data_IF_980293411833
#
_entry.id   IF_980293411833
#
_cell.length_a   1.000
_cell.length_b   1.000
_cell.length_c   1.000
_cell.angle_alpha   90.00
_cell.angle_beta   90.00
_cell.angle_gamma   90.00
#
_symmetry.space_group_name_H-M   'P 1'
#
loop_
_entity.id
_entity.type
_entity.pdbx_description
1 polymer ?
#
# COMPACT_ATOMS: atom_id res chain seq x y z
N UNK A 1 -11.35 -23.08 -41.06
CA UNK A 1 -11.02 -21.24 -40.88
C UNK A 1 -11.55 -21.12 -39.70
N UNK A 2 -13.04 -21.29 -39.19
CA UNK A 2 -13.33 -20.24 -38.04
C UNK A 2 -12.90 -21.35 -36.80
N UNK A 3 -12.57 -22.37 -36.64
CA UNK A 3 -11.49 -22.86 -35.59
C UNK A 3 -10.54 -22.08 -35.21
N UNK A 4 -9.97 -22.49 -36.58
CA UNK A 4 -8.40 -21.39 -35.47
C UNK A 4 -8.20 -20.00 -35.44
N UNK A 5 -9.62 -19.44 -36.00
CA UNK A 5 -10.09 -17.92 -35.37
C UNK A 5 -9.99 -18.00 -33.99
N UNK A 6 -11.20 -19.32 -33.49
CA UNK A 6 -11.82 -19.08 -32.04
C UNK A 6 -10.39 -19.88 -31.18
N UNK A 7 -9.49 -20.42 -31.87
CA UNK A 7 -8.13 -20.64 -30.99
C UNK A 7 -7.50 -19.63 -30.82
N UNK A 8 -7.16 -18.55 -32.21
CA UNK A 8 -6.37 -17.24 -32.09
C UNK A 8 -6.59 -16.39 -31.17
N UNK A 9 -8.30 -16.24 -31.10
CA UNK A 9 -8.79 -15.06 -30.09
C UNK A 9 -8.93 -15.67 -28.85
N UNK A 10 -8.71 -17.33 -28.44
CA UNK A 10 -8.49 -17.57 -26.97
C UNK A 10 -7.45 -17.22 -26.57
N UNK A 11 -6.56 -17.41 -27.26
CA UNK A 11 -4.63 -17.47 -26.82
C UNK A 11 -4.54 -15.95 -26.22
N UNK A 12 -5.25 -14.79 -27.21
CA UNK A 12 -4.78 -13.16 -27.35
C UNK A 12 -5.74 -13.12 -25.80
N UNK A 13 -7.27 -13.51 -25.20
CA UNK A 13 -7.05 -13.28 -23.79
C UNK A 13 -6.84 -14.21 -23.03
N UNK A 14 -6.33 -15.04 -22.72
CA UNK A 14 -5.18 -15.99 -22.34
C UNK A 14 -4.39 -15.25 -21.69
N UNK A 15 -3.22 -14.26 -22.80
CA UNK A 15 -2.45 -13.07 -22.19
C UNK A 15 -2.71 -12.23 -21.98
N UNK A 16 -3.65 -11.61 -21.78
CA UNK A 16 -4.19 -10.55 -21.29
C UNK A 16 -4.84 -10.35 -19.99
N UNK A 17 -5.24 -11.91 -18.96
CA UNK A 17 -5.30 -12.37 -17.72
C UNK A 17 -3.96 -12.72 -17.61
N UNK A 18 -2.57 -12.86 -18.02
CA UNK A 18 -1.67 -13.17 -17.39
C UNK A 18 -1.01 -12.02 -16.97
N UNK A 19 -0.68 -11.08 -17.82
CA UNK A 19 0.00 -9.54 -17.69
C UNK A 19 -0.65 -9.09 -16.51
N UNK A 20 -2.29 -8.92 -16.67
CA UNK A 20 -3.44 -8.32 -15.66
C UNK A 20 -2.87 -8.91 -14.00
N UNK A 21 -2.89 -10.20 -14.04
CA UNK A 21 -2.47 -11.07 -12.61
C UNK A 21 -0.72 -10.55 -12.42
N UNK A 22 0.18 -10.42 -12.97
CA UNK A 22 1.56 -9.94 -13.03
C UNK A 22 1.59 -8.43 -12.15
N UNK A 23 0.70 -7.74 -13.14
CA UNK A 23 0.51 -6.15 -12.58
C UNK A 23 0.18 -6.18 -11.16
N UNK A 24 -0.77 -6.82 -10.65
CA UNK A 24 -1.80 -6.65 -9.65
C UNK A 24 -0.84 -7.42 -8.56
N UNK A 25 0.46 -8.37 -8.71
CA UNK A 25 1.11 -9.01 -8.20
C UNK A 25 2.14 -7.85 -7.86
N UNK A 26 2.63 -6.86 -8.85
CA UNK A 26 3.58 -6.27 -8.79
C UNK A 26 3.25 -5.05 -8.18
N UNK A 27 1.99 -4.40 -7.89
CA UNK A 27 1.64 -3.58 -7.06
C UNK A 27 1.53 -4.01 -5.44
N UNK A 28 0.64 -5.20 -5.29
CA UNK A 28 0.73 -5.76 -3.99
C UNK A 28 2.10 -6.09 -3.27
N UNK A 29 3.54 -6.17 -4.04
CA UNK A 29 4.54 -6.18 -3.77
C UNK A 29 5.06 -5.18 -3.03
N UNK A 30 5.01 -4.11 -4.04
CA UNK A 30 5.49 -2.82 -3.39
C UNK A 30 4.70 -2.10 -1.82
N UNK A 31 3.47 -2.71 -1.83
CA UNK A 31 2.88 -2.10 -0.46
C UNK A 31 2.78 -3.23 0.38
N UNK A 32 3.44 -4.65 -0.26
CA UNK A 32 4.41 -5.12 1.17
C UNK A 32 5.20 -5.05 1.94
N UNK A 33 6.50 -4.63 0.78
CA UNK A 33 7.45 -3.92 1.21
C UNK A 33 7.36 -2.84 1.89
N UNK A 34 6.53 -1.52 2.11
CA UNK A 34 5.95 -1.09 3.24
C UNK A 34 5.92 -1.50 4.57
N UNK A 35 4.95 -2.36 4.64
CA UNK A 35 5.06 -3.12 5.75
C UNK A 35 6.29 -3.78 6.07
N UNK A 36 6.72 -4.66 5.38
CA UNK A 36 8.06 -5.53 5.64
C UNK A 36 9.11 -4.48 6.37
N UNK A 37 9.35 -3.29 5.68
CA UNK A 37 10.13 -2.45 6.03
C UNK A 37 9.71 -1.71 7.48
N UNK A 38 8.37 -1.68 7.73
CA UNK A 38 8.28 -1.40 9.11
C UNK A 38 8.61 -1.89 10.27
N UNK A 39 7.98 -3.43 9.73
CA UNK A 39 8.26 -4.54 10.66
C UNK A 39 9.40 -4.95 10.65
N UNK A 40 10.74 -4.72 9.61
CA UNK A 40 12.20 -5.02 9.38
C UNK A 40 12.91 -4.00 10.67
N UNK A 41 12.01 -2.43 10.68
CA UNK A 41 12.74 -1.60 11.14
C UNK A 41 13.71 -1.32 10.58
N UNK A 42 13.46 -1.12 8.70
CA UNK A 42 14.43 -0.65 7.54
C UNK A 42 13.58 0.67 6.91
N UNK A 43 14.51 1.76 7.18
CA UNK A 43 14.33 2.95 6.70
C UNK A 43 14.59 2.80 5.43
N UNK A 44 15.32 2.17 4.47
CA UNK A 44 15.67 2.11 2.99
C UNK A 44 14.57 1.61 2.61
N UNK A 45 14.22 0.41 2.86
CA UNK A 45 13.29 -0.44 2.71
C UNK A 45 11.64 0.44 2.41
N UNK A 46 11.33 1.29 3.50
CA UNK A 46 10.21 1.84 3.51
C UNK A 46 10.41 3.09 2.10
N UNK A 47 11.38 4.17 2.31
CA UNK A 47 11.39 4.67 1.38
C UNK A 47 11.82 4.29 0.16
N UNK A 48 12.14 3.64 -0.61
CA UNK A 48 12.43 2.84 -1.76
C UNK A 48 11.03 2.26 -2.34
N UNK A 49 9.60 1.91 -1.96
CA UNK A 49 8.51 1.91 -1.91
C UNK A 49 7.74 3.44 -2.27
N UNK A 50 8.46 4.67 -1.81
CA UNK A 50 8.15 5.68 -2.31
C UNK A 50 8.25 6.30 -3.58
N UNK A 51 7.37 7.15 -4.04
CA UNK A 51 7.77 8.02 -5.37
C UNK A 51 8.36 8.90 -4.66
N UNK A 52 9.50 10.09 -5.20
CA UNK A 52 10.15 11.43 -4.64
C UNK A 52 9.78 11.98 -4.32
N UNK A 53 8.33 12.62 -4.90
CA UNK A 53 7.14 13.47 -4.47
C UNK A 53 6.06 12.72 -3.87
N UNK A 54 6.33 11.51 -3.02
CA UNK A 54 4.88 11.05 -2.33
C UNK A 54 4.77 11.71 -1.55
N UNK A 55 3.22 11.85 -1.15
CA UNK A 55 2.61 12.09 -0.07
C UNK A 55 2.21 10.93 1.00
N UNK A 56 2.38 11.69 2.19
CA UNK A 56 1.75 10.57 3.95
C UNK A 56 1.05 11.37 4.32
N UNK A 57 -0.10 10.94 4.77
CA UNK A 57 -1.11 11.35 5.35
C UNK A 57 -1.98 10.80 5.81
N UNK A 58 -2.47 11.13 7.49
CA UNK A 58 -3.41 10.23 8.25
C UNK A 58 -4.76 11.44 8.76
N UNK A 59 -5.44 11.00 8.46
CA UNK A 59 -7.13 11.48 8.95
C UNK A 59 -7.34 11.40 10.40
N UNK A 60 -6.97 11.79 11.31
CA UNK A 60 -7.32 12.18 12.67
C UNK A 60 -8.45 13.15 13.23
N UNK A 61 -8.23 12.97 14.62
CA UNK A 61 -9.39 13.99 15.21
C UNK A 61 -8.49 14.91 15.88
N UNK A 62 -8.86 16.50 16.40
CA UNK A 62 -8.00 17.19 16.74
C UNK A 62 -8.89 16.94 18.73
N UNK A 63 -8.24 18.01 19.34
CA UNK A 63 -8.41 18.02 20.64
C UNK A 63 -10.10 18.68 20.77
N UNK A 64 -10.94 19.64 19.80
CA UNK A 64 -12.34 19.65 19.86
C UNK A 64 -12.46 18.51 18.98
N UNK A 65 -12.46 17.29 18.37
CA UNK A 65 -13.18 16.19 18.42
C UNK A 65 -13.36 16.30 16.40
N UNK A 66 -12.48 17.83 16.01
CA UNK A 66 -12.69 18.43 14.58
C UNK A 66 -11.84 16.90 14.04
N UNK A 67 -12.27 16.61 12.52
CA UNK A 67 -11.78 16.00 12.09
C UNK A 67 -10.24 16.64 11.68
N UNK A 68 -9.07 16.30 10.61
CA UNK A 68 -8.24 16.87 10.84
C UNK A 68 -7.49 16.17 9.67
N UNK A 69 -6.46 16.34 8.93
CA UNK A 69 -5.31 16.11 7.92
C UNK A 69 -4.17 16.08 8.80
N UNK A 70 -3.21 14.66 8.96
CA UNK A 70 -2.05 15.18 9.55
C UNK A 70 -0.98 15.04 8.56
N UNK A 71 0.24 15.68 7.98
CA UNK A 71 0.82 15.63 6.83
C UNK A 71 2.31 15.17 7.68
N UNK A 72 2.79 13.98 7.23
CA UNK A 72 4.18 13.54 7.90
C UNK A 72 4.95 12.95 6.51
N UNK A 73 6.41 13.42 6.69
CA UNK A 73 7.42 13.63 5.85
C UNK A 73 7.86 12.09 5.89
N UNK A 74 7.79 11.24 4.54
CA UNK A 74 8.35 9.88 4.20
C UNK A 74 9.92 9.41 4.84
N UNK A 75 10.70 10.75 5.09
CA UNK A 75 11.85 10.64 5.50
C UNK A 75 11.67 10.86 7.22
N UNK A 76 11.16 11.34 8.20
CA UNK A 76 10.75 11.51 9.32
C UNK A 76 9.97 10.28 9.73
N UNK A 77 9.43 10.11 8.86
CA UNK A 77 8.70 8.40 9.51
C UNK A 77 9.26 7.34 9.32
N UNK A 78 10.08 7.38 7.95
CA UNK A 78 11.10 5.81 7.97
C UNK A 78 12.36 5.97 8.91
N UNK A 79 12.67 7.13 9.40
CA UNK A 79 13.87 7.69 10.54
C UNK A 79 12.69 7.11 11.86
N UNK A 80 11.61 7.29 12.25
CA UNK A 80 11.05 7.06 13.56
C UNK A 80 11.03 5.61 13.31
N UNK A 81 10.54 4.92 12.28
CA UNK A 81 10.41 3.65 12.13
C UNK A 81 11.66 2.96 12.64
N UNK A 82 12.79 2.92 11.81
CA UNK A 82 14.11 2.97 12.01
C UNK A 82 14.78 3.20 13.39
N UNK A 83 14.10 3.80 13.77
CA UNK A 83 14.52 3.97 15.68
C UNK A 83 14.10 2.90 16.42
N UNK A 84 13.14 2.27 16.42
CA UNK A 84 12.30 1.47 16.89
C UNK A 84 13.03 -0.17 16.84
N UNK A 85 13.02 -1.08 17.81
CA UNK A 85 12.94 -2.47 17.78
C UNK A 85 12.24 -2.95 16.32
N UNK A 86 13.19 -4.25 16.08
CA UNK A 86 12.53 -4.86 14.98
C UNK A 86 11.68 -5.71 15.54
N UNK A 87 10.53 -5.65 14.76
CA UNK A 87 8.87 -6.33 14.98
C UNK A 87 8.33 -5.01 16.17
N UNK A 88 8.62 -4.12 16.42
CA UNK A 88 7.94 -3.15 17.06
C UNK A 88 6.92 -2.32 16.14
N UNK A 89 6.90 -2.38 14.77
CA UNK A 89 6.12 -1.58 14.43
C UNK A 89 5.23 -2.83 13.27
N UNK A 90 3.98 -3.59 13.72
CA UNK A 90 3.47 -4.75 13.05
C UNK A 90 2.07 -4.28 12.22
N UNK A 91 2.09 -3.80 11.47
CA UNK A 91 0.83 -3.54 10.49
C UNK A 91 0.56 -4.63 9.78
N UNK A 92 -0.95 -4.97 10.13
CA UNK A 92 -1.50 -6.33 8.87
C UNK A 92 -2.20 -5.85 8.34
N UNK A 93 -2.56 -6.18 7.28
CA UNK A 93 -3.39 -5.59 5.85
C UNK A 93 -4.14 -6.77 5.39
N UNK A 94 -5.25 -6.41 4.81
CA UNK A 94 -5.63 -7.61 3.49
C UNK A 94 -5.98 -6.46 2.07
N UNK A 95 -5.73 -6.66 1.37
CA UNK A 95 -6.16 -6.30 0.01
C UNK A 95 -7.44 -6.71 -0.39
N UNK A 96 -8.05 -5.18 0.46
CA UNK A 96 -9.89 -5.74 -0.42
C UNK A 96 -9.60 -5.18 -1.44
N UNK A 97 -9.54 -3.97 -1.90
CA UNK A 97 -9.68 -3.84 -3.92
C UNK A 97 -8.48 -3.11 -4.10
N UNK A 98 -8.12 -3.50 -5.43
CA UNK A 98 -7.06 -3.50 -6.12
C UNK A 98 -7.65 -2.69 -7.44
N UNK A 99 -7.18 -1.50 -8.22
CA UNK A 99 -7.54 -1.01 -9.34
C UNK A 99 -6.55 -0.87 -10.44
N UNK A 100 -6.67 -0.67 -11.30
CA UNK A 100 -5.62 -0.85 -11.74
C UNK A 100 -5.74 -0.18 -13.66
N UNK A 101 -5.22 0.90 -14.16
CA UNK A 101 -5.61 1.89 -14.85
C UNK A 101 -4.31 2.35 -16.07
N UNK A 102 -3.60 1.44 -16.91
CA UNK A 102 -2.18 1.56 -17.23
C UNK A 102 -1.28 2.04 -16.42
N UNK A 103 -0.23 3.00 -16.14
CA UNK A 103 0.46 3.54 -14.74
C UNK A 103 -0.01 3.98 -13.86
N UNK A 104 -1.30 3.97 -13.40
CA UNK A 104 -2.05 4.49 -12.24
C UNK A 104 -2.26 3.00 -11.01
N UNK A 105 -2.93 2.78 -10.35
CA UNK A 105 -3.06 2.11 -9.76
C UNK A 105 -3.64 2.36 -8.22
N UNK A 106 -4.84 1.75 -7.89
CA UNK A 106 -5.40 2.01 -6.89
C UNK A 106 -5.25 0.85 -5.50
N UNK A 107 -5.00 0.98 -3.98
CA UNK A 107 -5.28 0.21 -3.50
C UNK A 107 -5.81 0.30 -2.05
N UNK A 108 -7.58 -0.25 -1.79
CA UNK A 108 -7.54 0.21 -0.40
C UNK A 108 -7.32 -1.03 0.52
N UNK A 109 -6.97 -1.11 1.66
CA UNK A 109 -5.94 -2.16 2.33
C UNK A 109 -6.84 -1.71 3.89
N UNK A 110 -7.85 -2.47 4.35
CA UNK A 110 -7.85 -2.63 6.12
C UNK A 110 -6.90 -3.28 6.61
N UNK A 111 -6.22 -2.43 7.90
CA UNK A 111 -5.31 -3.04 8.74
C UNK A 111 -5.83 -2.94 10.00
N UNK A 112 -4.90 -3.62 10.69
CA UNK A 112 -4.77 -3.47 12.03
C UNK A 112 -3.34 -3.66 12.60
N UNK A 113 -2.95 -2.57 13.62
CA UNK A 113 -1.90 -1.91 13.51
C UNK A 113 -1.46 -2.51 15.26
N UNK A 114 -0.12 -3.04 15.31
CA UNK A 114 -0.03 -3.45 16.50
C UNK A 114 1.36 -2.50 17.06
N UNK A 115 1.65 -2.45 17.91
CA UNK A 115 2.98 -1.63 18.75
C UNK A 115 3.31 -2.53 19.83
N UNK A 116 4.45 -3.30 19.66
CA UNK A 116 5.43 -3.72 20.56
C UNK A 116 4.53 -5.03 20.94
N UNK A 117 3.92 -5.45 20.04
CA UNK A 117 3.05 -7.07 20.67
C UNK A 117 1.59 -6.62 20.60
N UNK A 118 0.86 -5.15 20.89
CA UNK A 118 -0.34 -5.43 21.72
C UNK A 118 -0.88 -4.31 20.66
N UNK A 119 -2.01 -4.65 20.62
CA UNK A 119 -3.11 -3.75 19.29
C UNK A 119 -3.08 -2.33 19.89
N UNK A 120 -2.47 -1.43 19.13
CA UNK A 120 -2.83 -0.04 18.84
C UNK A 120 -3.76 0.34 18.74
N UNK A 121 -3.83 -0.07 17.25
CA UNK A 121 -5.33 0.92 16.55
C UNK A 121 -5.80 0.55 15.02
N UNK A 122 -6.98 0.27 14.66
CA UNK A 122 -7.19 -0.07 13.16
C UNK A 122 -7.66 0.97 11.76
N UNK A 123 -7.56 0.76 10.99
CA UNK A 123 -7.97 1.42 10.55
C UNK A 123 -8.41 1.04 8.38
N UNK A 124 -8.16 2.25 7.75
CA UNK A 124 -7.71 1.65 6.03
C UNK A 124 -6.23 2.40 5.63
N UNK A 125 -6.08 1.83 4.99
CA UNK A 125 -5.18 2.31 3.73
C UNK A 125 -5.20 2.17 2.85
N UNK A 126 -5.07 4.05 1.78
CA UNK A 126 -5.50 4.34 0.70
C UNK A 126 -4.69 4.64 0.04
N UNK A 127 -4.23 3.75 -0.78
CA UNK A 127 -3.16 3.89 -1.93
C UNK A 127 -3.40 4.57 -3.02
N UNK A 128 -2.59 5.44 -3.67
CA UNK A 128 -2.35 5.48 -5.35
C UNK A 128 -0.79 5.40 -5.13
N UNK A 129 -0.99 4.04 -6.38
CA UNK A 129 0.39 3.71 -6.76
C UNK A 129 0.95 4.68 -8.25
N UNK A 130 2.37 4.92 -8.96
CA UNK A 130 2.12 4.48 -9.86
C UNK A 130 3.38 4.36 -10.63
N UNK A 131 3.80 3.62 -11.99
CA UNK A 131 4.35 2.92 -13.01
C UNK A 131 5.47 3.85 -13.18
N UNK A 132 6.64 4.02 -12.60
CA UNK A 132 7.69 5.09 -12.92
C UNK A 132 9.03 3.87 -13.23
N UNK A 133 9.18 4.28 -14.51
CA UNK A 133 10.46 3.26 -15.55
C UNK A 133 10.19 1.91 -15.15
N UNK A 134 9.22 1.53 -15.01
CA UNK A 134 8.83 -0.39 -15.31
C UNK A 134 8.63 -0.45 -13.66
N UNK A 135 8.70 0.56 -12.94
CA UNK A 135 8.90 0.11 -11.05
C UNK A 135 7.55 0.80 -10.62
N UNK A 136 6.38 0.14 -10.16
CA UNK A 136 5.48 0.50 -9.11
C UNK A 136 5.84 1.46 -7.82
N UNK A 137 5.79 2.62 -7.42
CA UNK A 137 5.94 3.22 -6.62
C UNK A 137 4.85 4.07 -6.04
N UNK A 138 4.21 4.17 -4.31
CA UNK A 138 3.33 4.67 -3.41
C UNK A 138 3.90 6.29 -4.00
N UNK A 139 2.46 6.96 -4.60
CA UNK A 139 2.80 8.38 -4.91
C UNK A 139 1.70 8.96 -3.90
N UNK A 140 1.12 8.41 -3.08
CA UNK A 140 0.20 8.76 -2.18
C UNK A 140 -0.66 7.43 -1.17
N UNK A 141 -0.48 7.78 -0.29
CA UNK A 141 -0.70 7.35 1.53
C UNK A 141 -1.66 8.15 2.05
N UNK A 142 -2.82 8.11 2.13
CA UNK A 142 -3.88 8.57 3.56
C UNK A 142 -4.33 7.30 4.26
N UNK A 143 -4.34 6.75 5.16
CA UNK A 143 -5.22 6.38 6.15
C UNK A 143 -5.97 6.87 7.15
N UNK A 144 -6.61 6.08 7.83
CA UNK A 144 -7.95 6.72 9.05
C UNK A 144 -7.29 5.41 10.42
N UNK A 145 -7.56 6.37 11.42
CA UNK A 145 -7.03 5.86 12.36
C UNK A 145 -8.31 5.38 13.50
N UNK A 146 -9.01 4.32 13.95
CA UNK A 146 -9.57 4.25 15.16
C UNK A 146 -9.50 3.12 15.79
N UNK A 147 -9.80 3.04 16.83
CA UNK A 147 -9.73 1.96 18.07
C UNK A 147 -10.64 0.78 17.97
N UNK A 148 -12.13 1.29 17.66
CA UNK A 148 -12.93 0.28 17.46
C UNK A 148 -14.04 0.51 16.73
N UNK A 149 -15.12 0.01 15.92
CA UNK A 149 -14.79 -1.36 15.53
C UNK A 149 -13.61 -1.27 14.02
N UNK A 150 -13.30 -3.09 14.42
CA UNK A 150 -11.83 -3.12 13.58
C UNK A 150 -12.47 -4.77 13.27
N UNK A 151 -13.32 -4.13 12.13
CA UNK A 151 -13.87 -5.41 11.39
C UNK A 151 -12.48 -5.92 10.39
#
# INVERSE_FOLDING_TARGET
>A
MKRLLILLFAIVLLTQYLDAQTAEDSVKAVVKQLFEGMKNSDAIMIRSAFADSAILQSVGKNKEGKTVIENEKIDDFAKFISSLKKGAADEQIVFESIKIDGPLAMVWAPYKFYFEGKFSHCGVDSFQLVLINGQWKIQYLIDTRRKQPCE
#
